data_IF_607735945146
#
_entry.id   IF_607735945146
#
_cell.length_a   1.000
_cell.length_b   1.000
_cell.length_c   1.000
_cell.angle_alpha   90.00
_cell.angle_beta   90.00
_cell.angle_gamma   90.00
#
_symmetry.space_group_name_H-M   'P 1'
#
loop_
_entity.id
_entity.type
_entity.pdbx_description
1 polymer ?
#
# COMPACT_ATOMS: atom_id res chain seq x y z
N UNK A 1 -6.20 14.83 14.54
CA UNK A 1 -6.70 14.05 13.51
C UNK A 1 -8.06 13.59 13.87
N UNK A 2 -9.10 13.96 13.21
CA UNK A 2 -10.54 13.64 13.49
C UNK A 2 -10.47 11.87 12.89
N UNK A 3 -11.47 11.46 13.49
CA UNK A 3 -11.48 9.31 12.89
C UNK A 3 -11.50 9.60 11.36
N UNK A 4 -12.23 10.32 10.72
CA UNK A 4 -12.59 10.16 8.93
C UNK A 4 -11.10 10.70 8.86
N UNK A 5 -10.56 11.40 9.38
CA UNK A 5 -9.18 11.80 8.58
C UNK A 5 -8.30 10.49 8.68
N UNK A 6 -8.57 9.92 9.80
CA UNK A 6 -7.37 9.01 10.11
C UNK A 6 -7.92 7.34 9.48
N UNK A 7 -9.27 7.24 8.46
CA UNK A 7 -9.90 5.89 7.87
C UNK A 7 -9.07 6.27 6.78
N UNK A 8 -8.98 7.85 6.25
CA UNK A 8 -8.68 8.45 4.53
C UNK A 8 -7.35 7.86 4.83
N UNK A 9 -6.11 8.56 5.82
CA UNK A 9 -5.26 7.99 5.64
C UNK A 9 -4.78 6.54 5.95
N UNK A 10 -5.50 5.94 6.60
CA UNK A 10 -5.33 4.50 6.82
C UNK A 10 -5.75 3.84 5.07
N UNK A 11 -6.64 4.26 4.44
CA UNK A 11 -7.13 3.65 3.50
C UNK A 11 -6.42 4.04 1.89
N UNK A 12 -5.63 5.03 1.96
CA UNK A 12 -4.48 5.30 1.07
C UNK A 12 -2.90 4.84 1.30
N UNK A 13 -3.18 4.25 2.60
CA UNK A 13 -1.94 4.04 3.02
C UNK A 13 -1.92 2.56 2.40
N UNK A 14 -2.74 2.12 2.79
CA UNK A 14 -3.22 0.26 2.38
C UNK A 14 -3.35 0.33 0.66
N UNK A 15 -3.76 0.84 -0.43
CA UNK A 15 -3.89 1.11 -1.23
C UNK A 15 -1.86 1.29 -1.83
N UNK A 16 -1.66 2.26 -1.14
CA UNK A 16 -0.07 2.44 -1.43
C UNK A 16 0.73 1.13 -1.03
N UNK A 17 0.71 0.48 -0.02
CA UNK A 17 1.31 -1.17 0.22
C UNK A 17 0.76 -2.14 -0.56
N UNK A 18 -0.39 -2.32 -1.35
CA UNK A 18 -0.83 -3.31 -1.68
C UNK A 18 -0.57 -2.78 -2.91
N UNK A 19 0.11 -1.96 -3.81
CA UNK A 19 0.41 -1.75 -4.78
C UNK A 19 1.84 -1.97 -5.20
N UNK A 20 2.28 -1.55 -4.10
CA UNK A 20 4.05 -1.41 -4.30
C UNK A 20 4.64 -2.36 -3.56
N UNK A 21 4.34 -2.58 -2.67
CA UNK A 21 5.07 -3.84 -1.20
C UNK A 21 4.01 -4.41 -0.93
N UNK A 22 3.53 -5.69 -1.70
CA UNK A 22 2.51 -6.48 -1.48
C UNK A 22 3.17 -7.57 -0.79
N UNK A 23 4.22 -8.21 -0.99
CA UNK A 23 4.88 -8.95 -0.48
C UNK A 23 6.12 -8.58 0.71
N UNK A 24 5.83 -7.79 1.13
CA UNK A 24 6.74 -7.11 2.18
C UNK A 24 5.75 -7.18 3.71
N UNK A 25 6.53 -7.50 4.13
CA UNK A 25 5.90 -7.28 5.85
C UNK A 25 6.60 -6.12 6.79
N UNK A 26 5.95 -5.65 7.46
CA UNK A 26 6.40 -4.68 8.94
C UNK A 26 6.33 -5.39 10.21
N UNK A 27 7.58 -5.37 10.58
CA UNK A 27 7.69 -5.31 12.11
C UNK A 27 6.78 -4.13 12.73
N UNK A 28 5.77 -4.51 13.79
CA UNK A 28 5.25 -3.88 14.44
C UNK A 28 5.22 -4.22 16.14
N UNK A 29 4.96 -3.11 16.94
CA UNK A 29 5.07 -4.02 17.96
C UNK A 29 3.54 -3.93 18.94
N UNK A 30 3.29 -4.95 18.91
CA UNK A 30 1.94 -5.93 19.38
C UNK A 30 1.65 -6.40 20.69
N UNK A 31 0.28 -6.17 21.36
CA UNK A 31 0.20 -6.62 22.59
C UNK A 31 0.31 -8.37 22.11
N UNK A 32 1.14 -9.16 23.38
CA UNK A 32 1.47 -10.55 23.67
C UNK A 32 -0.09 -10.95 23.50
N UNK A 33 -0.21 -11.61 22.56
CA UNK A 33 -1.88 -12.69 22.61
C UNK A 33 -1.35 -14.04 23.16
N UNK A 34 -0.90 -14.84 24.31
CA UNK A 34 -1.39 -15.77 24.82
C UNK A 34 -2.24 -16.40 25.13
N UNK A 35 -3.30 -17.21 25.23
CA UNK A 35 -4.20 -17.58 26.16
C UNK A 35 -5.79 -16.62 26.57
N UNK A 36 -5.48 -15.96 25.55
CA UNK A 36 -7.48 -15.06 25.54
C UNK A 36 -7.09 -14.05 26.42
N UNK A 37 -6.04 -13.86 26.75
CA UNK A 37 -5.99 -12.64 27.98
C UNK A 37 -4.57 -11.74 27.29
N UNK A 38 -5.38 -10.26 27.41
CA UNK A 38 -4.11 -9.36 26.28
C UNK A 38 -3.24 -8.94 27.71
N UNK A 39 -2.19 -9.40 27.37
CA UNK A 39 -0.81 -9.22 28.30
C UNK A 39 -0.36 -7.56 27.83
N UNK A 40 0.33 -6.85 28.71
CA UNK A 40 0.72 -5.39 28.74
C UNK A 40 2.38 -5.55 28.02
N UNK A 41 3.06 -6.89 27.95
CA UNK A 41 4.01 -6.73 27.36
C UNK A 41 3.43 -6.89 25.83
N UNK A 42 4.81 -6.01 25.11
CA UNK A 42 4.66 -5.84 23.58
C UNK A 42 6.11 -6.47 23.04
N UNK A 43 5.56 -7.35 22.23
CA UNK A 43 6.10 -8.43 21.20
C UNK A 43 6.35 -7.40 19.79
N UNK A 44 7.46 -7.72 19.52
CA UNK A 44 7.75 -7.86 17.55
C UNK A 44 7.03 -8.50 17.06
N UNK A 45 5.72 -7.91 15.81
CA UNK A 45 4.99 -8.94 15.26
C UNK A 45 4.94 -8.70 13.71
N UNK A 46 5.44 -9.37 12.82
CA UNK A 46 5.73 -9.36 11.41
C UNK A 46 4.15 -8.93 10.93
N UNK A 47 3.93 -7.86 10.30
CA UNK A 47 2.43 -7.93 10.18
C UNK A 47 2.21 -6.95 8.24
N UNK A 48 1.63 -8.56 8.07
CA UNK A 48 1.33 -8.05 6.40
C UNK A 48 -0.19 -6.97 5.85
N UNK A 49 0.02 -6.54 5.19
CA UNK A 49 -1.22 -5.79 4.80
C UNK A 49 -2.11 -7.12 4.09
N UNK A 50 -3.48 -7.04 4.32
CA UNK A 50 -4.41 -7.71 3.84
C UNK A 50 -5.19 -7.44 2.78
N UNK A 51 -6.01 -8.17 2.36
CA UNK A 51 -7.23 -7.63 1.75
C UNK A 51 -6.81 -6.80 0.30
N UNK A 52 -5.55 -6.83 -0.20
CA UNK A 52 -4.56 -6.08 -1.68
C UNK A 52 -5.17 -6.38 -3.00
N UNK A 53 -7.07 -7.63 -2.82
CA UNK A 53 -7.50 -7.68 -4.17
C UNK A 53 -8.94 -5.77 -3.96
N UNK A 54 -9.06 -5.01 -3.16
CA UNK A 54 -9.69 -3.99 -2.93
C UNK A 54 -9.07 -2.68 -2.39
N UNK A 55 -9.30 -2.01 -3.23
CA UNK A 55 -8.82 -0.20 -3.52
C UNK A 55 -10.09 0.41 -2.29
N UNK A 56 -9.61 0.92 -0.95
CA UNK A 56 -9.87 1.30 -0.08
C UNK A 56 -10.35 2.89 -0.35
N UNK A 57 -9.32 3.78 -0.41
CA UNK A 57 -9.45 5.05 -0.62
C UNK A 57 -10.28 5.62 -1.84
N UNK A 58 -10.98 6.51 -1.63
CA UNK A 58 -12.00 7.14 -2.86
C UNK A 58 -10.77 8.34 -3.79
N UNK A 59 -10.48 8.04 -5.10
CA UNK A 59 -9.70 8.61 -6.02
C UNK A 59 -10.58 9.57 -6.87
N UNK A 60 -9.98 10.62 -6.81
CA UNK A 60 -10.55 11.95 -7.81
C UNK A 60 -9.33 12.49 -8.11
N UNK A 61 -9.40 13.43 -9.07
CA UNK A 61 -8.44 14.36 -10.16
C UNK A 61 -7.19 15.67 -8.83
N UNK A 62 -8.27 15.58 -7.53
CA UNK A 62 -7.68 16.28 -6.54
C UNK A 62 -6.52 15.56 -6.01
N UNK A 63 -7.01 14.51 -5.37
CA UNK A 63 -6.26 13.22 -4.56
C UNK A 63 -5.02 12.14 -5.07
N UNK A 64 -5.61 12.08 -6.14
CA UNK A 64 -4.78 10.76 -6.95
C UNK A 64 -3.15 11.77 -7.52
N UNK A 65 -2.57 10.74 -6.84
CA UNK A 65 -0.96 11.03 -6.83
C UNK A 65 -0.43 11.25 -8.59
N UNK A 66 -0.29 12.72 -8.78
CA UNK A 66 -0.03 13.11 -10.03
C UNK A 66 1.22 12.93 -10.34
N UNK A 67 1.69 11.83 -11.12
CA UNK A 67 3.41 12.21 -11.33
C UNK A 67 3.85 13.06 -11.82
N UNK A 68 4.71 13.85 -11.85
CA UNK A 68 5.12 15.25 -12.08
C UNK A 68 5.83 15.06 -13.26
N UNK A 69 4.79 15.77 -14.55
CA UNK A 69 5.42 15.19 -15.83
C UNK A 69 6.63 16.00 -16.47
N UNK A 70 7.81 16.21 -15.55
CA UNK A 70 9.08 16.98 -15.74
C UNK A 70 10.30 15.84 -14.64
N UNK A 71 9.81 14.67 -14.83
CA UNK A 71 11.23 13.84 -15.03
C UNK A 71 11.54 13.52 -16.27
N UNK A 72 12.03 14.53 -17.18
CA UNK A 72 12.64 14.00 -18.45
C UNK A 72 13.75 12.88 -18.16
N UNK A 73 13.92 11.96 -17.81
CA UNK A 73 14.62 10.91 -18.25
C UNK A 73 14.43 9.85 -19.81
N UNK A 74 14.91 10.23 -20.59
CA UNK A 74 14.93 9.67 -21.86
C UNK A 74 14.79 8.13 -21.89
N UNK A 75 13.50 7.82 -21.54
CA UNK A 75 12.64 6.32 -22.17
C UNK A 75 12.47 6.49 -23.92
N UNK A 76 13.28 5.72 -24.80
CA UNK A 76 12.95 5.82 -26.20
C UNK A 76 11.70 5.69 -26.13
N UNK A 77 11.06 6.09 -26.33
CA UNK A 77 9.34 5.73 -26.76
C UNK A 77 9.76 5.21 -28.33
N UNK A 78 10.21 3.79 -28.40
CA UNK A 78 9.69 2.69 -29.29
C UNK A 78 9.08 2.41 -29.83
N UNK A 79 8.01 2.22 -30.77
CA UNK A 79 7.05 1.48 -31.65
C UNK A 79 7.26 -0.04 -31.89
N UNK A 80 6.69 -0.78 -31.80
CA UNK A 80 6.76 -2.43 -31.99
C UNK A 80 5.87 -3.11 -31.36
N UNK A 81 4.78 -3.33 -32.59
CA UNK A 81 4.11 -4.40 -33.42
C UNK A 81 4.22 -6.28 -32.37
N UNK A 82 3.50 -6.02 -31.46
CA UNK A 82 3.66 -7.88 -31.20
C UNK A 82 3.26 -8.87 -32.21
N UNK A 83 3.90 -8.90 -32.93
CA UNK A 83 3.30 -10.66 -33.90
C UNK A 83 4.59 -11.78 -32.83
N UNK A 84 3.81 -12.35 -32.60
CA UNK A 84 3.92 -14.10 -31.54
C UNK A 84 3.78 -14.96 -32.28
N UNK A 85 4.73 -15.64 -33.31
CA UNK A 85 4.79 -16.73 -33.89
C UNK A 85 5.56 -17.82 -32.91
N UNK A 86 5.37 -18.81 -32.86
CA UNK A 86 5.53 -20.25 -32.37
C UNK A 86 4.45 -21.05 -32.67
#
# INVERSE_FOLDING_TARGET
MDQQERIAAYNHFHDFVCCYLQNQEFEVNAPKVDDSEFEAELVSTPVKMSNCSLLLANYSDANVWKVASSVSGDYPSGEGSADLGQ
#
